data_IF_086139222162
#
_entry.id   IF_086139222162
#
_cell.length_a   1.000
_cell.length_b   1.000
_cell.length_c   1.000
_cell.angle_alpha   90.00
_cell.angle_beta   90.00
_cell.angle_gamma   90.00
#
_symmetry.space_group_name_H-M   'P 1'
#
loop_
_entity.id
_entity.type
_entity.pdbx_description
1 polymer ?
#
# COMPACT_ATOMS: atom_id res chain seq x y z
N UNK A 1 3.58 -17.68 49.43
CA UNK A 1 4.75 -16.70 49.72
C UNK A 1 5.68 -16.17 48.96
N UNK A 2 5.49 -15.15 47.74
CA UNK A 2 5.64 -14.18 46.38
C UNK A 2 7.08 -14.83 45.23
N UNK A 3 7.37 -15.89 44.67
CA UNK A 3 8.06 -15.45 43.76
C UNK A 3 8.03 -14.41 42.78
N UNK A 4 8.93 -13.50 43.24
CA UNK A 4 9.18 -12.48 42.30
C UNK A 4 9.70 -12.85 40.97
N UNK A 5 8.72 -12.89 40.14
CA UNK A 5 9.28 -12.30 38.86
C UNK A 5 9.69 -11.11 38.42
N UNK A 6 11.28 -11.17 38.25
CA UNK A 6 11.79 -9.81 38.09
C UNK A 6 11.51 -9.32 36.31
N UNK A 7 10.59 -8.80 35.93
CA UNK A 7 10.30 -8.48 34.64
C UNK A 7 11.16 -7.74 34.14
N UNK A 8 11.75 -8.08 32.91
CA UNK A 8 13.06 -7.08 32.36
C UNK A 8 12.47 -5.89 31.67
N UNK A 9 12.97 -4.86 32.47
CA UNK A 9 13.22 -3.61 31.91
C UNK A 9 13.07 -3.17 30.22
N UNK A 10 12.53 -2.50 29.35
CA UNK A 10 12.64 -2.46 27.70
C UNK A 10 14.06 -2.16 27.20
N UNK A 11 14.71 -2.97 26.97
CA UNK A 11 15.27 -2.10 25.52
C UNK A 11 14.56 -2.04 24.36
N UNK A 12 14.82 -0.61 24.48
CA UNK A 12 13.72 0.32 23.28
C UNK A 12 14.01 0.29 21.63
N UNK A 13 14.35 -1.37 21.57
CA UNK A 13 14.75 -1.48 20.03
C UNK A 13 14.48 -2.92 19.07
N UNK A 14 13.54 -3.44 20.32
CA UNK A 14 13.57 -4.99 19.57
C UNK A 14 11.41 -4.96 19.55
N UNK A 15 10.93 -4.87 18.67
CA UNK A 15 9.64 -4.56 18.41
C UNK A 15 9.37 -6.20 17.50
N UNK A 16 8.99 -7.00 18.23
CA UNK A 16 8.41 -8.84 17.38
C UNK A 16 6.57 -8.13 16.92
N UNK A 17 6.76 -8.81 15.79
CA UNK A 17 5.33 -8.75 15.41
C UNK A 17 4.59 -9.08 15.93
N UNK A 18 4.20 -9.93 16.81
CA UNK A 18 3.20 -10.15 17.90
C UNK A 18 2.94 -8.99 18.83
N UNK A 19 3.98 -8.45 18.88
CA UNK A 19 3.82 -7.34 20.01
C UNK A 19 3.68 -6.00 19.43
N UNK A 20 4.11 -5.66 17.95
CA UNK A 20 3.13 -4.63 17.13
C UNK A 20 1.81 -4.61 16.96
N UNK A 21 1.42 -6.22 17.03
CA UNK A 21 0.03 -6.38 16.23
C UNK A 21 -0.52 -6.30 17.61
N UNK A 22 0.23 -6.86 19.14
CA UNK A 22 -0.73 -6.71 19.97
C UNK A 22 -1.04 -5.54 20.69
N UNK A 23 -0.24 -4.90 20.66
CA UNK A 23 0.36 -3.22 20.93
C UNK A 23 -1.04 -2.17 19.92
N UNK A 24 -1.44 -2.89 18.67
CA UNK A 24 -2.95 -2.16 17.69
C UNK A 24 -4.17 -2.86 18.43
N UNK A 25 -3.88 -3.81 19.05
CA UNK A 25 -5.71 -4.81 19.03
C UNK A 25 -5.67 -4.12 20.67
N UNK A 26 -5.15 -3.73 21.50
CA UNK A 26 -5.08 -3.12 22.57
C UNK A 26 -5.72 -1.77 22.80
N UNK A 27 -5.29 -0.99 21.90
CA UNK A 27 -5.82 0.11 21.47
C UNK A 27 -7.07 0.09 20.42
N UNK A 28 -7.18 -0.23 20.36
CA UNK A 28 -8.55 -0.52 19.07
C UNK A 28 -9.85 -0.16 19.49
N UNK A 29 -10.09 1.05 18.89
CA UNK A 29 -11.24 1.84 19.27
C UNK A 29 -12.15 2.06 17.65
N UNK A 30 -13.30 2.89 17.53
CA UNK A 30 -14.23 3.29 16.49
C UNK A 30 -14.54 4.82 16.06
N UNK A 31 -13.72 5.15 15.08
CA UNK A 31 -14.27 6.74 15.11
C UNK A 31 -15.68 7.23 15.47
N UNK A 32 -15.98 8.16 16.02
CA UNK A 32 -16.94 9.04 16.71
C UNK A 32 -18.37 8.47 15.65
N UNK A 33 -18.34 8.26 14.44
CA UNK A 33 -19.03 8.11 13.17
C UNK A 33 -19.78 6.41 13.48
N UNK A 34 -18.73 5.73 14.07
CA UNK A 34 -18.91 3.87 14.15
C UNK A 34 -18.10 3.14 12.40
N UNK A 35 -17.77 3.93 11.88
CA UNK A 35 -18.05 3.84 10.56
C UNK A 35 -16.32 2.78 10.43
N UNK A 36 -15.53 3.41 11.21
CA UNK A 36 -13.85 3.21 10.28
C UNK A 36 -13.49 2.04 11.92
N UNK A 37 -12.51 1.76 12.07
CA UNK A 37 -11.59 1.60 13.39
C UNK A 37 -10.19 2.66 13.40
N UNK A 38 -10.21 2.88 14.58
CA UNK A 38 -9.55 4.06 15.42
C UNK A 38 -8.31 4.05 16.40
N UNK A 39 -7.48 4.34 16.40
CA UNK A 39 -6.40 3.74 17.59
C UNK A 39 -5.59 5.48 18.19
N UNK A 40 -4.96 5.84 18.90
CA UNK A 40 -4.58 6.70 19.81
C UNK A 40 -3.50 7.10 18.70
N UNK A 41 -2.84 8.18 18.99
CA UNK A 41 -2.00 8.91 17.64
C UNK A 41 -0.60 8.20 17.96
N UNK A 42 0.08 8.09 16.83
CA UNK A 42 1.27 7.03 16.91
C UNK A 42 2.03 8.06 16.22
N UNK A 43 3.39 8.18 16.91
CA UNK A 43 4.65 8.58 16.52
C UNK A 43 5.25 8.03 15.23
N UNK A 44 5.95 8.71 14.33
CA UNK A 44 5.98 7.98 12.91
C UNK A 44 7.50 7.66 13.29
N UNK A 45 8.04 7.30 14.20
CA UNK A 45 9.07 6.84 14.24
C UNK A 45 8.99 5.57 14.88
N UNK A 46 7.44 5.16 15.01
CA UNK A 46 7.66 4.05 15.41
C UNK A 46 7.23 2.70 14.73
N UNK A 47 6.06 3.36 13.82
CA UNK A 47 5.46 3.08 12.74
C UNK A 47 6.48 2.49 11.05
N UNK A 48 7.55 3.66 11.27
CA UNK A 48 8.96 3.47 10.03
C UNK A 48 9.92 2.58 10.00
N UNK A 49 9.44 1.01 9.61
CA UNK A 49 10.44 -0.04 9.83
C UNK A 49 11.67 -0.05 8.58
N UNK A 50 12.75 -0.36 9.17
CA UNK A 50 14.09 -0.31 8.78
C UNK A 50 13.94 -1.74 8.15
N UNK A 51 14.37 -2.47 6.89
CA UNK A 51 14.90 -3.56 6.35
C UNK A 51 15.22 -4.41 6.95
N UNK A 52 15.84 -4.62 8.32
CA UNK A 52 16.21 -5.05 9.37
C UNK A 52 15.23 -5.84 10.09
N UNK A 53 13.81 -4.90 10.32
CA UNK A 53 13.05 -5.21 10.87
C UNK A 53 11.93 -5.70 9.48
N UNK A 54 11.98 -5.00 8.40
CA UNK A 54 10.50 -5.92 7.96
C UNK A 54 10.83 -7.41 7.42
N UNK A 55 12.27 -7.79 7.60
CA UNK A 55 12.79 -8.85 7.36
C UNK A 55 12.68 -9.73 8.55
N UNK A 56 12.87 -9.62 9.92
CA UNK A 56 12.58 -9.70 11.05
C UNK A 56 11.17 -10.34 11.24
N UNK A 57 10.42 -9.23 10.68
CA UNK A 57 8.58 -9.09 11.12
C UNK A 57 8.45 -11.04 9.81
N UNK A 58 8.38 -10.46 8.84
CA UNK A 58 8.43 -11.67 8.18
C UNK A 58 6.60 -11.22 8.22
N UNK A 59 6.37 -10.18 7.46
CA UNK A 59 4.53 -10.30 7.19
C UNK A 59 4.22 -11.03 6.04
N UNK A 60 2.93 -11.68 6.29
CA UNK A 60 2.36 -12.41 5.47
C UNK A 60 0.60 -12.01 5.36
N UNK A 61 0.21 -12.52 4.32
CA UNK A 61 -1.42 -11.66 3.97
C UNK A 61 -1.53 -10.38 4.61
N UNK A 62 -0.87 -9.44 4.04
CA UNK A 62 -1.14 -8.17 3.82
C UNK A 62 -0.90 -7.39 2.88
N UNK A 63 -1.22 -6.04 2.61
CA UNK A 63 -0.98 -5.06 1.58
C UNK A 63 0.18 -4.28 1.32
N UNK A 64 0.61 -4.46 0.30
CA UNK A 64 2.07 -3.60 0.07
C UNK A 64 1.36 -2.29 -1.21
N UNK A 65 1.77 -1.37 -0.38
CA UNK A 65 1.19 0.40 -0.97
C UNK A 65 2.74 0.52 -2.00
N UNK A 66 2.92 0.64 -3.02
CA UNK A 66 4.14 1.04 -3.92
C UNK A 66 4.14 2.46 -3.91
N UNK A 67 4.98 3.83 -3.59
CA UNK A 67 4.20 5.07 -3.74
C UNK A 67 5.69 5.41 -4.87
N UNK A 68 5.68 5.44 -5.94
CA UNK A 68 6.82 6.23 -7.15
C UNK A 68 6.85 7.19 -6.46
N UNK A 69 8.43 7.90 -7.21
CA UNK A 69 8.34 9.09 -6.75
C UNK A 69 7.64 10.56 -6.85
N UNK A 70 7.50 11.32 -5.79
CA UNK A 70 6.36 12.39 -6.00
C UNK A 70 7.27 13.21 -6.39
N UNK A 71 6.94 14.78 -7.30
CA UNK A 71 7.46 15.87 -6.99
C UNK A 71 6.72 16.60 -5.72
N UNK A 72 7.82 17.14 -4.59
CA UNK A 72 7.69 17.41 -3.10
C UNK A 72 6.33 18.46 -2.92
N UNK A 73 5.55 18.47 -4.08
CA UNK A 73 4.31 19.60 -3.61
C UNK A 73 2.67 18.49 -3.63
N UNK A 74 3.16 17.73 -4.08
CA UNK A 74 1.55 16.61 -4.36
C UNK A 74 1.47 15.67 -3.11
N UNK A 75 0.30 15.92 -2.65
CA UNK A 75 -0.44 14.42 -1.84
C UNK A 75 -0.77 13.37 -2.46
N UNK A 76 -0.30 12.47 -2.56
CA UNK A 76 -1.34 11.41 -2.67
C UNK A 76 -2.46 10.83 -1.96
N UNK A 77 -2.85 10.95 -1.29
CA UNK A 77 -4.09 11.51 -0.75
C UNK A 77 -3.87 9.99 0.24
N UNK A 78 -3.19 9.24 0.55
CA UNK A 78 -3.42 7.74 1.45
C UNK A 78 -4.08 7.58 2.02
N UNK A 79 -4.63 8.42 2.87
CA UNK A 79 -5.78 8.40 3.82
C UNK A 79 -6.79 7.71 3.13
N UNK A 80 -7.03 8.51 1.46
CA UNK A 80 -8.97 7.94 1.46
C UNK A 80 -8.37 6.73 0.53
N UNK A 81 -7.61 5.94 0.26
CA UNK A 81 -7.32 4.91 0.22
C UNK A 81 -7.25 3.66 1.51
N UNK A 82 -6.69 4.46 2.67
CA UNK A 82 -6.70 3.53 3.75
C UNK A 82 -7.92 3.12 4.28
N UNK A 83 -8.51 4.37 4.20
CA UNK A 83 -9.95 4.68 5.45
C UNK A 83 -10.37 3.50 4.97
N UNK A 84 -11.23 3.40 3.83
CA UNK A 84 -11.95 2.45 3.26
C UNK A 84 -11.82 0.43 3.59
N UNK A 85 -9.88 0.60 3.59
CA UNK A 85 -9.82 -0.71 4.05
C UNK A 85 -9.49 -0.82 5.51
N UNK A 86 -10.16 0.24 6.41
CA UNK A 86 -10.15 0.06 8.04
C UNK A 86 -11.97 0.50 8.55
N UNK A 87 -12.54 -0.04 7.36
CA UNK A 87 -14.08 0.40 7.91
C UNK A 87 -14.35 -1.30 8.85
N UNK A 88 -15.34 -0.32 9.64
CA UNK A 88 -15.99 -1.69 10.94
C UNK A 88 -16.87 -2.69 10.02
N UNK A 89 -16.76 -2.49 8.55
CA UNK A 89 -17.64 -3.35 8.05
C UNK A 89 -16.95 -4.67 7.65
N UNK A 90 -15.54 -4.99 8.29
CA UNK A 90 -14.46 -5.86 8.08
C UNK A 90 -14.48 -6.30 9.08
N UNK A 91 -14.47 -7.87 9.55
CA UNK A 91 -13.93 -7.95 11.27
C UNK A 91 -12.80 -7.81 11.09
N UNK A 92 -12.22 -7.57 12.86
CA UNK A 92 -10.89 -7.32 13.28
C UNK A 92 -10.00 -8.49 12.94
N UNK A 93 -10.09 -9.25 12.43
CA UNK A 93 -9.21 -10.61 12.29
C UNK A 93 -8.88 -10.78 10.40
N UNK A 94 -10.11 -10.27 10.08
CA UNK A 94 -9.43 -9.99 8.86
C UNK A 94 -8.75 -8.57 8.24
N UNK A 95 -8.61 -7.97 8.97
CA UNK A 95 -8.41 -6.58 8.61
C UNK A 95 -6.48 -6.98 8.64
N UNK A 96 -5.90 -6.71 6.94
CA UNK A 96 -4.84 -7.04 6.90
C UNK A 96 -4.00 -5.41 6.98
N UNK A 97 -2.87 -5.54 7.53
CA UNK A 97 -1.71 -5.26 7.56
C UNK A 97 -1.27 -4.62 6.50
N UNK A 98 -0.86 -3.22 6.51
CA UNK A 98 -0.49 -2.35 5.27
C UNK A 98 0.80 -1.73 5.66
N UNK A 99 1.42 -2.09 4.75
CA UNK A 99 2.99 -1.50 4.68
C UNK A 99 3.12 -0.55 3.21
N UNK A 100 3.52 0.48 3.70
CA UNK A 100 3.75 1.63 2.51
C UNK A 100 5.44 1.50 2.31
N UNK A 101 5.42 1.34 0.90
CA UNK A 101 6.97 1.55 0.61
C UNK A 101 7.37 2.64 -0.41
N UNK A 102 7.91 3.63 0.22
CA UNK A 102 7.95 5.34 -0.03
C UNK A 102 9.42 5.78 0.62
N UNK A 103 9.79 6.40 0.05
CA UNK A 103 11.15 7.44 1.09
C UNK A 103 9.90 8.25 2.27
N UNK A 104 10.94 8.11 3.43
CA UNK A 104 10.15 8.43 4.61
C UNK A 104 10.00 10.12 4.44
N UNK A 105 10.04 10.97 3.41
CA UNK A 105 10.20 12.61 3.62
C UNK A 105 8.18 12.38 3.26
N UNK A 106 8.15 11.27 1.68
CA UNK A 106 6.79 11.84 1.27
C UNK A 106 5.58 11.42 2.28
N UNK A 107 5.71 10.26 3.22
CA UNK A 107 5.00 9.87 4.30
C UNK A 107 4.94 10.72 5.63
N UNK A 108 6.25 11.46 5.79
CA UNK A 108 5.84 12.39 6.91
C UNK A 108 5.20 13.51 6.89
N UNK A 109 4.71 13.77 5.57
CA UNK A 109 4.17 15.33 4.89
C UNK A 109 2.88 14.60 5.30
N UNK A 110 2.14 13.36 4.97
CA UNK A 110 0.40 12.73 4.98
C UNK A 110 0.26 12.21 6.63
N UNK A 111 1.75 11.92 7.14
CA UNK A 111 1.48 11.23 8.70
C UNK A 111 0.26 11.69 9.49
N UNK A 112 0.20 13.37 9.53
CA UNK A 112 -0.87 13.56 10.29
C UNK A 112 -2.27 12.86 9.87
N UNK A 113 -2.63 12.56 8.39
CA UNK A 113 -3.58 12.14 8.53
C UNK A 113 -4.03 10.47 8.57
N UNK A 114 -2.65 9.74 8.48
CA UNK A 114 -2.88 8.73 8.68
C UNK A 114 -2.37 7.71 10.31
N UNK A 115 -1.88 8.77 11.28
CA UNK A 115 -1.82 8.44 12.47
C UNK A 115 -2.47 7.93 13.70
N UNK A 116 -3.65 7.85 13.11
CA UNK A 116 -5.09 6.86 14.12
C UNK A 116 -5.51 5.86 13.57
N UNK A 117 -4.70 5.62 12.19
CA UNK A 117 -5.72 4.25 11.63
C UNK A 117 -4.52 3.10 12.19
N UNK A 118 -5.30 2.06 12.09
CA UNK A 118 -4.83 0.56 12.94
C UNK A 118 -3.60 -0.27 12.05
N UNK A 119 -2.89 -0.52 12.20
CA UNK A 119 -1.77 -1.71 11.45
C UNK A 119 -1.69 -1.05 9.72
N UNK A 120 -0.82 0.09 10.01
CA UNK A 120 -0.10 1.16 8.97
C UNK A 120 1.28 1.05 9.12
N UNK A 121 2.04 0.16 8.69
CA UNK A 121 3.63 0.10 8.79
C UNK A 121 4.41 1.45 7.61
N UNK A 122 5.20 2.03 7.98
CA UNK A 122 6.47 2.69 6.55
C UNK A 122 7.54 1.86 6.55
N UNK A 123 7.72 1.39 5.31
CA UNK A 123 9.15 0.67 5.17
C UNK A 123 9.84 1.98 3.80
N UNK A 124 10.77 2.75 5.04
CA UNK A 124 11.93 3.87 4.04
C UNK A 124 12.52 3.05 3.19
N UNK A 125 12.17 3.16 1.73
CA UNK A 125 13.05 2.47 0.68
C UNK A 125 12.22 2.94 -0.90
N UNK A 126 13.23 2.58 -1.89
CA UNK A 126 12.37 2.99 -3.20
C UNK A 126 11.68 1.56 -3.47
N UNK A 127 11.03 1.40 -4.00
CA UNK A 127 10.04 0.46 -4.65
C UNK A 127 10.21 0.07 -5.87
N UNK A 128 10.88 0.33 -6.75
CA UNK A 128 12.06 0.13 -7.57
C UNK A 128 13.11 -0.72 -7.47
N UNK A 129 13.72 -0.98 -6.24
CA UNK A 129 14.69 -1.59 -5.84
C UNK A 129 13.99 -3.21 -5.90
N UNK A 130 14.89 -4.23 -6.26
CA UNK A 130 14.28 -5.46 -5.53
C UNK A 130 14.80 -6.05 -4.41
N UNK A 131 15.56 -5.48 -3.52
CA UNK A 131 15.94 -6.01 -2.74
C UNK A 131 15.06 -5.66 -1.85
N UNK A 132 14.30 -4.29 -1.67
CA UNK A 132 13.43 -3.68 -0.83
C UNK A 132 11.75 -4.23 -1.31
N UNK A 133 11.34 -4.90 -2.26
CA UNK A 133 10.14 -5.73 -2.45
C UNK A 133 10.27 -6.62 -2.06
N UNK A 134 11.56 -7.50 -2.02
CA UNK A 134 11.89 -9.07 -1.31
C UNK A 134 11.37 -9.13 0.00
N UNK A 135 12.25 -7.65 1.15
CA UNK A 135 12.47 -7.67 2.30
C UNK A 135 10.92 -6.83 2.34
N UNK A 136 9.78 -6.50 2.06
CA UNK A 136 8.46 -6.14 2.21
C UNK A 136 7.87 -7.27 2.06
N UNK A 137 8.44 -8.93 1.01
CA UNK A 137 7.70 -9.64 1.51
C UNK A 137 6.26 -9.68 0.17
N UNK A 138 6.46 -9.56 -0.92
CA UNK A 138 5.99 -9.05 -2.34
C UNK A 138 5.78 -10.88 -2.55
N UNK A 139 5.74 -11.71 -2.67
CA UNK A 139 6.03 -13.02 -2.59
C UNK A 139 4.89 -13.39 -1.66
N UNK A 140 4.48 -12.78 -0.69
CA UNK A 140 3.25 -13.67 0.65
C UNK A 140 2.37 -12.39 0.45
N UNK A 141 2.41 -11.37 0.24
CA UNK A 141 1.42 -10.26 0.11
C UNK A 141 0.11 -10.66 -0.63
N UNK A 142 -0.98 -10.48 0.05
CA UNK A 142 -2.35 -10.41 -0.31
C UNK A 142 -2.37 -9.48 -2.12
N UNK A 143 -1.60 -8.23 -1.50
CA UNK A 143 -2.25 -7.32 -2.40
C UNK A 143 -1.22 -6.25 -2.72
N UNK A 144 -0.59 -6.30 -4.32
CA UNK A 144 0.42 -4.94 -4.17
C UNK A 144 -0.39 -3.92 -4.68
N UNK A 145 -0.16 -3.27 -4.32
CA UNK A 145 -0.79 -1.84 -5.60
C UNK A 145 0.34 -0.97 -5.39
N UNK A 146 0.42 -0.10 -6.64
CA UNK A 146 1.66 0.62 -7.60
C UNK A 146 0.53 1.89 -7.44
N UNK A 147 1.04 3.42 -6.89
CA UNK A 147 0.67 4.08 -6.76
C UNK A 147 1.59 5.22 -8.10
N UNK A 148 1.23 5.58 -8.61
CA UNK A 148 1.60 6.31 -9.96
C UNK A 148 0.85 7.91 -9.32
N UNK A 149 1.65 9.24 -8.85
CA UNK A 149 1.23 10.22 -8.55
C UNK A 149 2.29 11.62 -9.42
N UNK A 150 2.57 10.84 -10.79
CA UNK A 150 3.55 12.05 -11.97
C UNK A 150 2.12 12.91 -12.13
N UNK A 151 2.26 14.49 -11.96
CA UNK A 151 1.46 15.33 -12.73
C UNK A 151 2.46 16.24 -13.35
N UNK A 152 2.57 16.38 -15.02
CA UNK A 152 3.68 17.28 -15.85
C UNK A 152 3.29 18.71 -15.47
N UNK A 153 3.58 19.14 -14.78
CA UNK A 153 3.31 20.72 -14.11
C UNK A 153 3.91 22.02 -15.75
N UNK A 154 4.10 20.77 -16.85
CA UNK A 154 4.97 21.88 -17.45
C UNK A 154 3.40 22.30 -18.39
N UNK A 155 2.33 21.43 -18.76
CA UNK A 155 1.39 21.35 -19.62
C UNK A 155 1.37 20.17 -20.78
N UNK A 156 2.94 19.58 -21.16
CA UNK A 156 3.19 18.92 -22.36
C UNK A 156 2.94 17.25 -21.90
N UNK A 157 1.99 17.00 -22.67
CA UNK A 157 2.12 15.02 -22.60
C UNK A 157 3.18 14.20 -22.36
N UNK A 158 3.76 14.35 -21.30
CA UNK A 158 5.01 13.40 -21.34
C UNK A 158 4.56 11.92 -21.62
N UNK A 159 4.85 11.12 -22.57
CA UNK A 159 4.75 9.71 -23.11
C UNK A 159 5.43 8.81 -21.69
N UNK A 160 6.10 9.56 -21.14
CA UNK A 160 7.06 8.91 -19.79
C UNK A 160 6.53 9.20 -18.28
N UNK A 161 5.12 9.59 -18.62
CA UNK A 161 4.53 9.93 -17.23
C UNK A 161 4.79 8.50 -16.00
N UNK A 162 4.23 7.46 -16.62
CA UNK A 162 3.85 6.14 -16.02
C UNK A 162 5.46 5.29 -16.44
N UNK A 163 6.75 5.83 -16.59
CA UNK A 163 7.86 5.02 -16.56
C UNK A 163 7.99 4.52 -14.98
N UNK A 164 7.75 5.09 -14.52
CA UNK A 164 8.19 4.20 -13.10
C UNK A 164 7.13 2.97 -12.31
N UNK A 165 5.80 3.82 -12.84
CA UNK A 165 4.86 2.70 -12.18
C UNK A 165 5.11 1.37 -13.31
N UNK A 166 5.31 1.09 -14.34
CA UNK A 166 5.55 0.33 -15.25
C UNK A 166 6.55 0.11 -14.71
N UNK A 167 7.53 0.57 -14.82
CA UNK A 167 8.93 -0.70 -14.03
C UNK A 167 8.76 -1.13 -13.11
N UNK A 168 7.96 -0.63 -11.83
CA UNK A 168 8.17 -1.62 -10.62
C UNK A 168 7.37 -2.36 -10.66
N UNK A 169 5.70 -2.70 -11.61
CA UNK A 169 5.18 -3.37 -12.28
C UNK A 169 6.09 -4.63 -12.75
N UNK A 170 6.45 -4.48 -13.65
CA UNK A 170 7.54 -5.51 -14.09
C UNK A 170 8.63 -6.23 -13.28
N UNK A 171 9.21 -5.06 -12.33
CA UNK A 171 9.72 -5.95 -11.25
C UNK A 171 9.09 -6.81 -10.37
N UNK A 172 7.77 -6.37 -9.82
CA UNK A 172 7.17 -7.01 -8.76
C UNK A 172 6.92 -8.57 -9.96
N UNK A 173 6.85 -8.09 -11.20
CA UNK A 173 6.07 -9.22 -11.76
C UNK A 173 7.22 -10.67 -11.93
N UNK A 174 8.28 -9.92 -12.23
CA UNK A 174 9.28 -10.94 -12.30
C UNK A 174 9.63 -11.48 -11.00
N UNK A 175 9.65 -10.78 -9.57
CA UNK A 175 10.06 -11.47 -8.91
C UNK A 175 8.99 -12.61 -8.16
N UNK A 176 7.51 -12.22 -8.72
CA UNK A 176 6.21 -12.95 -8.46
C UNK A 176 7.05 -14.54 -9.23
N UNK A 177 7.36 -14.48 -10.42
CA UNK A 177 7.24 -15.25 -11.56
C UNK A 177 8.24 -16.79 -11.35
N UNK A 178 9.74 -15.54 -10.66
CA UNK A 178 10.68 -16.03 -10.16
C UNK A 178 10.39 -17.05 -8.78
N UNK A 179 9.47 -16.55 -7.93
CA UNK A 179 8.67 -17.04 -6.71
C UNK A 179 7.80 -18.70 -6.98
N UNK A 180 7.33 -18.51 -7.89
CA UNK A 180 6.60 -19.36 -8.58
C UNK A 180 7.50 -20.38 -9.67
N UNK A 181 8.58 -20.25 -10.07
CA UNK A 181 9.23 -21.09 -10.88
C UNK A 181 9.52 -22.28 -10.56
N UNK A 182 9.36 -22.63 -8.70
CA UNK A 182 9.33 -23.75 -8.19
C UNK A 182 8.16 -24.97 -8.01
N UNK A 183 6.89 -23.79 -8.77
CA UNK A 183 5.74 -24.83 -8.91
C UNK A 183 5.21 -24.24 -10.52
N UNK A 184 4.94 -24.90 -11.24
CA UNK A 184 4.34 -25.07 -12.64
C UNK A 184 4.41 -23.92 -12.96
N UNK A 185 4.68 -23.76 -14.52
CA UNK A 185 5.07 -22.61 -15.38
C UNK A 185 3.56 -22.80 -16.31
N UNK A 186 3.27 -21.78 -15.41
CA UNK A 186 1.72 -21.14 -16.17
C UNK A 186 1.36 -20.05 -15.74
N UNK A 187 0.97 -19.13 -16.75
CA UNK A 187 0.52 -17.59 -16.30
C UNK A 187 1.45 -16.28 -16.01
N UNK A 188 3.21 -16.54 -17.10
CA UNK A 188 3.07 -15.09 -17.32
C UNK A 188 2.45 -14.84 -18.55
N UNK A 189 1.45 -14.70 -18.80
CA UNK A 189 0.75 -13.91 -19.46
C UNK A 189 1.09 -12.49 -19.32
N UNK A 190 2.08 -12.23 -20.05
CA UNK A 190 3.07 -11.15 -20.59
C UNK A 190 2.01 -9.95 -20.54
N UNK A 191 2.69 -8.38 -19.97
CA UNK A 191 2.02 -7.29 -20.85
C UNK A 191 1.64 -7.62 -22.18
N UNK A 192 1.38 -7.98 -22.80
CA UNK A 192 1.61 -8.15 -24.57
C UNK A 192 0.32 -6.83 -24.59
N UNK A 193 0.33 -5.76 -24.44
CA UNK A 193 -0.15 -4.79 -25.12
C UNK A 193 0.20 -4.89 -26.82
N UNK A 194 -0.64 -5.97 -26.86
CA UNK A 194 -1.12 -6.43 -28.83
C UNK A 194 -3.04 -5.78 -28.24
N UNK A 195 -3.05 -4.37 -28.15
CA UNK A 195 -3.95 -3.70 -27.89
C UNK A 195 -4.18 -3.79 -30.09
N UNK A 196 -4.95 -3.78 -30.67
CA UNK A 196 -5.05 -3.48 -32.15
C UNK A 196 -5.80 -2.41 -32.08
N UNK A 197 -7.09 -2.06 -30.73
CA UNK A 197 -7.72 -0.92 -30.99
C UNK A 197 -7.85 0.09 -29.92
N UNK A 198 -7.26 1.01 -30.38
CA UNK A 198 -7.24 2.42 -29.12
C UNK A 198 -8.36 2.56 -28.54
N UNK A 199 -9.18 1.84 -27.75
CA UNK A 199 -10.09 2.07 -26.72
C UNK A 199 -9.35 1.34 -25.37
N UNK A 200 -9.36 2.34 -24.27
CA UNK A 200 -8.62 2.06 -23.00
C UNK A 200 -9.68 0.71 -22.31
N UNK A 201 -10.99 0.80 -22.60
CA UNK A 201 -11.85 -0.06 -22.04
C UNK A 201 -11.64 -1.38 -22.50
N UNK A 202 -11.27 -1.72 -23.87
CA UNK A 202 -11.05 -3.52 -24.05
C UNK A 202 -9.78 -3.75 -23.88
N UNK A 203 -9.18 -2.96 -23.24
CA UNK A 203 -7.42 -3.36 -22.38
C UNK A 203 -7.84 -4.96 -21.53
N UNK A 204 -7.69 -6.28 -21.58
CA UNK A 204 -7.49 -7.20 -20.65
C UNK A 204 -6.90 -7.10 -19.02
N UNK A 205 -6.36 -5.95 -19.72
CA UNK A 205 -5.44 -5.46 -17.71
C UNK A 205 -6.30 -4.62 -17.15
N UNK A 206 -7.42 -4.08 -17.96
CA UNK A 206 -8.31 -2.92 -17.03
C UNK A 206 -9.49 -3.97 -16.78
N UNK A 207 -9.58 -4.95 -17.73
CA UNK A 207 -11.26 -5.68 -17.71
C UNK A 207 -10.88 -6.63 -16.73
N UNK A 208 -9.21 -7.23 -16.42
CA UNK A 208 -8.92 -7.85 -15.10
C UNK A 208 -8.62 -7.09 -13.29
N UNK A 209 -9.53 -6.11 -13.95
CA UNK A 209 -8.66 -4.98 -12.62
C UNK A 209 -7.34 -5.03 -12.20
N UNK A 210 -6.29 -5.33 -12.98
CA UNK A 210 -5.31 -5.05 -12.79
C UNK A 210 -4.90 -3.85 -12.89
N UNK A 211 -4.81 -3.09 -13.98
CA UNK A 211 -5.40 -1.21 -14.18
C UNK A 211 -6.47 -0.35 -13.55
N UNK A 212 -6.27 0.70 -13.22
CA UNK A 212 -7.15 1.63 -12.81
C UNK A 212 -6.24 3.03 -13.32
N UNK A 213 -7.05 3.76 -14.52
CA UNK A 213 -6.97 4.48 -14.62
C UNK A 213 -8.00 5.42 -14.45
N UNK A 214 -7.65 7.01 -14.35
CA UNK A 214 -8.26 8.34 -14.16
C UNK A 214 -9.23 9.02 -14.87
N UNK A 215 -8.81 8.50 -15.86
CA UNK A 215 -9.56 8.96 -17.23
C UNK A 215 -11.03 8.13 -16.80
N UNK A 216 -11.52 7.06 -16.19
CA UNK A 216 -12.44 6.57 -16.26
C UNK A 216 -13.70 7.60 -15.11
N UNK A 217 -13.23 8.03 -14.46
CA UNK A 217 -13.74 8.74 -13.89
C UNK A 217 -14.31 10.61 -14.41
N UNK A 218 -13.88 10.54 -15.40
CA UNK A 218 -14.61 11.62 -16.23
C UNK A 218 -16.02 11.60 -16.80
N UNK A 219 -16.34 10.09 -17.25
CA UNK A 219 -18.06 9.29 -17.36
C UNK A 219 -18.87 9.86 -16.00
N UNK A 220 -18.21 9.56 -14.81
CA UNK A 220 -18.88 9.91 -13.93
C UNK A 220 -19.58 11.70 -13.79
N UNK A 221 -18.50 12.69 -14.62
CA UNK A 221 -19.41 14.41 -14.16
C UNK A 221 -20.40 14.41 -15.32
N UNK A 222 -20.25 13.10 -16.41
CA UNK A 222 -21.55 13.69 -17.27
C UNK A 222 -22.96 12.30 -16.44
N UNK A 223 -22.59 11.77 -16.16
CA UNK A 223 -23.60 10.78 -15.14
C UNK A 223 -24.24 11.79 -14.22
N UNK A 224 -23.75 12.33 -13.31
CA UNK A 224 -24.17 13.66 -12.38
C UNK A 224 -24.95 14.28 -12.39
N UNK A 225 -24.25 15.26 -14.18
CA UNK A 225 -24.97 16.11 -14.37
C UNK A 225 -26.43 15.49 -15.09
N UNK A 226 -26.22 14.14 -15.36
CA UNK A 226 -27.77 13.65 -16.17
C UNK A 226 -28.89 13.72 -15.15
N UNK A 227 -28.41 13.18 -14.09
CA UNK A 227 -29.60 12.79 -12.85
C UNK A 227 -29.48 13.76 -11.43
N UNK A 228 -29.03 15.21 -11.91
CA UNK A 228 -29.38 16.28 -10.99
C UNK A 228 -30.73 16.93 -12.07
N UNK A 229 -31.08 16.92 -13.16
CA UNK A 229 -31.95 16.89 -13.60
C UNK A 229 -33.47 16.40 -13.72
N UNK A 230 -33.33 15.21 -13.04
CA UNK A 230 -34.88 14.39 -12.13
C UNK A 230 -34.86 14.50 -11.16
#
# INVERSE_FOLDING_TARGET
MNSYYRYPYPDSTITDLAQLQRLNVIDLQCDSTGLFYWVTERKFSNICLTMKEMIRCQFENHIIVCIMKQPKEIKSGLASFVLPLRSTSIPVEELKPIIILCEAKVIENEWRSLKNLPNIYVFSGSPLNRANLRAAGVERCSTCVVLSCSFDISGKPSLMIDKESILCTLNIRQLLADAHKTNDVTNASLLSTKSKYGSTYFNPLIASGNIFESNVLHSLSSNVSKNLFY
#
